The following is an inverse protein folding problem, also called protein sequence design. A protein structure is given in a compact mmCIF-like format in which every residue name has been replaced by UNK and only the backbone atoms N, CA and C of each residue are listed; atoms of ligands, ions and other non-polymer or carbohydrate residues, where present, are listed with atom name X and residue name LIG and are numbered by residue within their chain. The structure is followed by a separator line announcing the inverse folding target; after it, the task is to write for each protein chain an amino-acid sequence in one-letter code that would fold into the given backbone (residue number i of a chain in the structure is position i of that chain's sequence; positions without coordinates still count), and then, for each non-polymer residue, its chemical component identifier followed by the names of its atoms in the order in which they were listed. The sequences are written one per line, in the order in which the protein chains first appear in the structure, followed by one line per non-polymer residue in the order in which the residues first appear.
data_IF_544252690053
#
_entry.id   IF_544252690053
#
_cell.length_a   1.000
_cell.length_b   1.000
_cell.length_c   1.000
_cell.angle_alpha   90.00
_cell.angle_beta   90.00
_cell.angle_gamma   90.00
#
_symmetry.space_group_name_H-M   'P 1'
#
loop_
_entity.id
_entity.type
_entity.pdbx_description
1 polymer ?
#
# COMPACT_ATOMS: atom_id res chain seq x y z
N UNK A 1 -7.21 -35.65 41.53
CA UNK A 1 -8.62 -36.29 41.36
C UNK A 1 -9.43 -35.07 40.39
N UNK A 2 -9.97 -35.32 39.27
CA UNK A 2 -10.26 -34.05 38.29
C UNK A 2 -11.67 -33.46 39.30
N UNK A 3 -11.39 -32.12 39.22
CA UNK A 3 -12.60 -31.16 39.34
C UNK A 3 -13.65 -30.94 38.72
N UNK A 4 -14.42 -31.64 38.77
CA UNK A 4 -15.78 -32.04 37.70
C UNK A 4 -16.48 -30.53 37.89
N UNK A 5 -16.37 -29.35 36.80
CA UNK A 5 -16.94 -28.30 36.51
C UNK A 5 -17.73 -28.31 35.16
N UNK A 6 -19.05 -28.71 35.41
CA UNK A 6 -20.22 -28.83 34.54
C UNK A 6 -20.53 -27.35 34.54
N UNK A 7 -19.93 -26.96 33.45
CA UNK A 7 -20.27 -25.12 33.07
C UNK A 7 -21.05 -25.86 31.60
N UNK A 8 -22.31 -25.09 31.67
CA UNK A 8 -22.86 -25.09 30.46
C UNK A 8 -22.20 -24.42 29.67
N UNK A 9 -22.06 -25.32 28.57
CA UNK A 9 -21.06 -24.50 27.17
C UNK A 9 -21.79 -23.15 26.82
N UNK A 10 -22.75 -22.62 27.18
CA UNK A 10 -23.81 -21.56 26.61
C UNK A 10 -23.72 -20.55 28.21
N UNK A 11 -23.04 -19.48 27.72
CA UNK A 11 -22.86 -18.32 28.91
C UNK A 11 -24.06 -16.87 28.22
N UNK A 12 -24.64 -16.06 29.05
CA UNK A 12 -25.22 -14.72 28.82
C UNK A 12 -24.74 -14.17 29.53
N UNK A 13 -24.17 -13.03 28.88
CA UNK A 13 -23.41 -11.69 29.77
C UNK A 13 -24.45 -10.40 29.12
N UNK A 14 -25.16 -9.95 29.88
CA UNK A 14 -26.15 -8.98 29.60
C UNK A 14 -25.06 -7.36 29.93
N UNK A 15 -24.04 -7.24 30.05
CA UNK A 15 -23.50 -6.17 30.21
C UNK A 15 -22.63 -6.09 28.98
N UNK A 16 -22.31 -6.58 28.56
CA UNK A 16 -21.51 -6.56 26.94
C UNK A 16 -22.68 -5.75 25.92
N UNK A 17 -22.51 -4.62 25.29
CA UNK A 17 -23.54 -4.39 24.13
C UNK A 17 -22.87 -4.17 22.85
N UNK A 18 -23.56 -4.69 22.10
CA UNK A 18 -23.03 -4.77 20.29
C UNK A 18 -23.25 -3.57 19.73
N UNK A 19 -22.95 -2.78 18.85
CA UNK A 19 -23.49 -1.92 18.20
C UNK A 19 -23.22 -2.37 16.66
N UNK A 20 -24.32 -2.32 15.63
CA UNK A 20 -24.42 -2.38 14.92
C UNK A 20 -23.00 -1.92 13.42
N UNK A 21 -22.20 -2.34 12.67
CA UNK A 21 -21.62 -1.63 12.07
C UNK A 21 -22.42 -1.58 10.40
N UNK A 22 -22.56 -0.27 10.03
CA UNK A 22 -23.49 -0.24 8.50
C UNK A 22 -22.30 0.16 7.38
N UNK A 23 -22.50 -0.85 6.09
CA UNK A 23 -21.97 -0.42 4.77
C UNK A 23 -23.10 0.17 4.05
N UNK A 24 -22.91 1.48 3.16
CA UNK A 24 -24.02 2.00 2.35
C UNK A 24 -25.64 1.25 2.96
N UNK A 25 -25.85 1.50 4.02
CA UNK A 25 -26.76 1.66 4.45
C UNK A 25 -27.23 -0.06 5.18
N UNK A 26 -26.45 -1.03 4.65
CA UNK A 26 -27.13 -2.08 5.08
C UNK A 26 -25.81 -2.63 6.75
N UNK A 27 -26.28 -3.72 7.07
CA UNK A 27 -26.42 -4.06 8.61
C UNK A 27 -24.54 -4.99 8.32
N UNK A 28 -23.48 -4.93 8.08
CA UNK A 28 -22.56 -5.90 7.87
C UNK A 28 -22.13 -6.93 9.03
N UNK A 29 -22.64 -5.98 10.15
CA UNK A 29 -21.93 -6.88 11.38
C UNK A 29 -22.24 -6.29 12.83
N UNK A 30 -21.91 -7.09 14.09
CA UNK A 30 -21.96 -6.33 14.94
C UNK A 30 -20.61 -6.29 15.53
N UNK A 31 -20.50 -5.43 16.72
CA UNK A 31 -19.27 -5.57 17.76
C UNK A 31 -19.45 -4.70 18.65
N UNK A 32 -18.02 -4.74 19.39
CA UNK A 32 -17.91 -3.87 20.78
C UNK A 32 -18.30 -2.19 20.03
N UNK A 33 -18.73 -1.70 20.83
CA UNK A 33 -18.82 0.14 20.64
C UNK A 33 -17.29 1.02 20.50
N UNK A 34 -16.22 0.36 21.23
CA UNK A 34 -14.96 0.75 21.37
C UNK A 34 -13.76 0.17 20.34
N UNK A 35 -14.56 -1.11 20.16
CA UNK A 35 -13.62 -2.21 18.29
C UNK A 35 -14.74 -1.38 17.66
N UNK A 36 -16.42 -1.03 16.83
CA UNK A 36 -17.01 -0.49 16.03
C UNK A 36 -16.29 0.76 15.78
N UNK A 37 -15.91 1.95 16.80
CA UNK A 37 -15.53 3.28 16.45
C UNK A 37 -14.66 3.62 15.92
N UNK A 38 -13.05 2.48 15.97
CA UNK A 38 -12.19 2.05 15.79
C UNK A 38 -11.85 1.59 14.24
N UNK A 39 -12.39 0.44 14.71
CA UNK A 39 -12.91 -0.09 12.76
C UNK A 39 -13.39 1.22 11.90
N UNK A 40 -14.81 1.99 12.23
CA UNK A 40 -15.11 2.55 11.37
C UNK A 40 -14.27 4.11 11.25
N UNK A 41 -13.42 4.37 12.16
CA UNK A 41 -11.96 5.32 12.19
C UNK A 41 -11.04 5.13 11.19
N UNK A 42 -10.95 3.86 10.89
CA UNK A 42 -10.23 3.48 10.58
C UNK A 42 -10.12 3.04 8.57
N UNK A 43 -11.38 2.61 8.47
CA UNK A 43 -12.29 2.23 7.50
C UNK A 43 -12.54 3.63 6.44
N UNK A 44 -13.00 4.82 7.16
CA UNK A 44 -13.30 5.52 6.98
C UNK A 44 -11.64 6.66 6.27
N UNK A 45 -10.44 6.51 6.94
CA UNK A 45 -9.78 7.04 6.70
C UNK A 45 -9.02 7.51 5.42
N UNK A 46 -9.60 7.08 4.48
CA UNK A 46 -8.96 7.25 3.07
C UNK A 46 -9.82 8.55 2.60
N UNK A 47 -11.08 8.12 2.98
CA UNK A 47 -12.04 9.11 2.30
C UNK A 47 -11.89 10.71 3.33
N UNK A 48 -11.16 10.36 4.61
CA UNK A 48 -11.61 11.83 5.76
C UNK A 48 -9.84 12.22 5.01
N UNK A 49 -8.99 11.34 4.39
CA UNK A 49 -7.82 12.13 3.97
C UNK A 49 -8.04 12.89 2.41
N UNK A 50 -8.70 11.95 1.35
CA UNK A 50 -9.43 12.54 0.94
C UNK A 50 -10.17 13.48 0.45
N UNK A 51 -11.02 13.84 1.61
CA UNK A 51 -11.75 15.53 1.90
C UNK A 51 -10.80 16.03 2.09
N UNK A 52 -10.09 16.17 2.80
CA UNK A 52 -9.17 16.68 3.64
C UNK A 52 -7.92 17.63 2.64
N UNK A 53 -7.60 16.73 1.77
CA UNK A 53 -6.93 16.87 0.31
C UNK A 53 -7.34 17.84 -0.70
N UNK A 54 -9.20 17.75 -0.90
CA UNK A 54 -9.59 18.35 -2.01
C UNK A 54 -10.17 19.86 -1.24
N UNK A 55 -10.08 19.41 0.40
CA UNK A 55 -10.59 21.38 1.33
C UNK A 55 -9.33 22.19 0.77
N UNK A 56 -8.19 21.26 1.14
CA UNK A 56 -6.92 21.91 1.31
C UNK A 56 -6.65 22.41 0.04
N UNK A 57 -6.92 21.96 -1.53
CA UNK A 57 -6.20 22.08 -3.08
C UNK A 57 -7.43 23.62 -3.06
N UNK A 58 -8.68 23.15 -3.01
CA UNK A 58 -9.92 23.95 -2.86
C UNK A 58 -9.44 25.80 -2.38
N UNK A 59 -9.46 25.61 -0.98
CA UNK A 59 -8.67 26.52 -0.38
C UNK A 59 -7.66 27.47 -1.06
N UNK A 60 -6.55 26.75 -1.98
CA UNK A 60 -5.86 26.88 -2.27
C UNK A 60 -5.96 27.64 -3.48
N UNK A 61 -6.19 27.35 -4.53
CA UNK A 61 -6.83 27.92 -5.67
C UNK A 61 -8.05 29.21 -5.42
N UNK A 62 -8.63 29.34 -4.67
CA UNK A 62 -9.45 30.40 -4.68
C UNK A 62 -8.58 31.55 -3.93
N UNK A 63 -7.64 30.83 -3.70
CA UNK A 63 -6.42 32.00 -3.07
C UNK A 63 -5.99 32.66 -4.10
N UNK A 64 -5.55 31.56 -5.01
CA UNK A 64 -4.94 31.86 -6.47
C UNK A 64 -5.32 32.49 -7.71
N UNK A 65 -6.76 32.59 -7.54
CA UNK A 65 -7.61 32.73 -8.27
C UNK A 65 -7.79 32.18 -9.68
N UNK A 66 -7.66 30.93 -9.32
CA UNK A 66 -7.84 29.20 -10.10
C UNK A 66 -8.76 29.05 -10.67
N UNK A 67 -9.26 27.99 -11.36
CA UNK A 67 -10.50 27.34 -11.42
C UNK A 67 -10.80 26.52 -10.62
N UNK A 68 -11.41 26.01 -9.41
CA UNK A 68 -12.03 25.39 -8.15
C UNK A 68 -12.39 24.51 -9.08
N UNK A 69 -13.43 23.93 -10.49
CA UNK A 69 -14.28 23.10 -11.26
C UNK A 69 -12.84 22.23 -11.73
N UNK A 70 -11.81 22.19 -11.51
CA UNK A 70 -10.53 21.52 -12.00
C UNK A 70 -9.89 20.68 -10.77
N UNK A 71 -10.18 21.32 -9.75
CA UNK A 71 -9.13 20.22 -8.41
C UNK A 71 -9.82 19.09 -8.59
N UNK A 72 -10.81 18.70 -8.88
CA UNK A 72 -11.02 16.59 -8.92
C UNK A 72 -9.89 16.15 -9.94
N UNK A 73 -10.27 16.44 -11.29
CA UNK A 73 -9.85 16.30 -11.68
C UNK A 73 -7.72 15.95 -11.62
N UNK A 74 -7.27 17.47 -11.28
CA UNK A 74 -6.37 17.56 -10.73
C UNK A 74 -5.59 17.03 -9.80
N UNK A 75 -6.89 16.44 -8.89
CA UNK A 75 -6.12 15.72 -7.51
C UNK A 75 -6.04 14.27 -8.42
N UNK A 76 -7.02 13.73 -8.64
CA UNK A 76 -6.89 12.41 -10.02
C UNK A 76 -5.83 12.25 -10.49
N UNK A 77 -5.60 13.01 -10.89
CA UNK A 77 -4.17 13.24 -12.06
C UNK A 77 -2.90 12.77 -10.89
N UNK A 78 -2.63 13.74 -9.97
CA UNK A 78 -1.56 13.55 -8.68
C UNK A 78 -1.70 11.89 -7.82
N UNK A 79 -2.85 11.99 -7.47
CA UNK A 79 -3.14 10.42 -6.84
C UNK A 79 -2.70 9.07 -7.70
N UNK A 80 -3.25 9.49 -9.07
CA UNK A 80 -2.80 8.25 -9.82
C UNK A 80 -1.27 8.51 -10.36
N UNK A 81 -0.74 9.59 -10.06
CA UNK A 81 1.03 9.70 -9.89
C UNK A 81 1.69 9.41 -8.90
N UNK A 82 0.98 9.61 -7.69
CA UNK A 82 1.21 9.36 -6.85
C UNK A 82 1.19 7.75 -6.01
N UNK A 83 0.35 7.25 -6.62
CA UNK A 83 -0.27 5.91 -6.27
C UNK A 83 1.57 4.69 -6.57
N UNK A 84 1.96 3.87 -5.84
CA UNK A 84 2.61 3.15 -5.86
C UNK A 84 2.17 2.46 -7.13
N UNK A 85 3.70 2.16 -7.60
CA UNK A 85 3.30 1.49 -9.39
C UNK A 85 3.09 -0.05 -9.18
N UNK A 86 2.05 -0.63 -9.55
CA UNK A 86 1.96 -2.17 -9.63
C UNK A 86 2.81 -2.89 -9.93
N UNK A 87 2.89 -2.66 -11.33
CA UNK A 87 4.10 -3.37 -12.50
C UNK A 87 4.81 -2.63 -13.29
N UNK A 88 5.98 -3.22 -13.98
CA UNK A 88 6.68 -2.60 -14.38
C UNK A 88 8.14 -2.15 -14.25
N UNK A 89 9.04 -1.14 -14.73
CA UNK A 89 10.46 -1.18 -13.94
C UNK A 89 9.97 -0.11 -12.96
N UNK A 90 9.09 0.69 -12.98
CA UNK A 90 8.86 1.73 -11.74
C UNK A 90 8.55 0.78 -10.37
N UNK A 91 7.40 -0.34 -10.84
CA UNK A 91 6.77 -0.77 -9.34
C UNK A 91 8.42 -1.23 -8.60
N UNK A 92 9.41 -2.34 -9.54
CA UNK A 92 10.73 -2.85 -9.02
C UNK A 92 11.60 -1.63 -8.79
N UNK A 93 11.63 -0.30 -9.38
CA UNK A 93 12.12 0.68 -8.44
C UNK A 93 11.53 1.08 -7.09
N UNK A 94 10.42 1.11 -6.79
CA UNK A 94 10.06 1.19 -5.64
C UNK A 94 10.45 -0.13 -4.66
N UNK A 95 10.22 -1.65 -5.36
CA UNK A 95 10.55 -2.01 -4.34
C UNK A 95 12.19 -2.21 -3.60
N UNK A 96 13.15 -1.73 -4.59
CA UNK A 96 14.45 -1.51 -4.35
C UNK A 96 14.43 -0.47 -3.20
N UNK A 97 13.57 0.27 -3.33
CA UNK A 97 14.00 2.09 -1.81
C UNK A 97 12.95 1.07 -0.82
N UNK A 98 12.05 0.41 -0.84
CA UNK A 98 11.80 -0.37 0.51
C UNK A 98 12.56 -1.34 1.02
N UNK A 99 13.20 -1.93 -0.26
CA UNK A 99 14.57 -3.26 0.12
C UNK A 99 15.63 -2.18 1.00
N UNK A 100 15.66 -1.20 0.33
CA UNK A 100 17.09 0.13 1.05
C UNK A 100 16.81 0.45 2.53
N UNK A 101 15.06 0.77 2.79
CA UNK A 101 14.49 0.99 3.64
C UNK A 101 14.31 0.18 5.09
N UNK A 102 14.44 -1.08 4.51
CA UNK A 102 14.58 -2.42 5.20
C UNK A 102 16.17 -2.56 5.95
N UNK A 103 16.68 -2.70 4.51
CA UNK A 103 18.23 -2.54 5.37
C UNK A 103 18.84 -1.36 6.11
N UNK A 104 18.27 -0.08 6.28
CA UNK A 104 17.71 0.74 6.93
C UNK A 104 19.46 1.20 6.79
N UNK A 105 20.32 1.56 5.35
CA UNK A 105 21.45 1.78 4.94
C UNK A 105 20.87 3.57 3.86
N UNK A 106 22.15 4.11 4.22
CA UNK A 106 21.97 5.10 3.17
C UNK A 106 21.83 4.52 1.67
N UNK A 107 21.96 5.92 0.93
CA UNK A 107 22.12 5.58 -0.58
C UNK A 107 23.11 5.45 -1.13
N UNK A 108 24.08 5.56 -0.55
CA UNK A 108 25.60 5.40 -0.86
C UNK A 108 25.73 3.65 -0.72
N UNK A 109 25.49 3.43 0.61
CA UNK A 109 25.58 1.85 1.00
C UNK A 109 24.88 1.20 0.31
N UNK A 110 23.82 1.61 -0.33
CA UNK A 110 22.62 0.51 -0.65
C UNK A 110 23.21 0.32 -2.31
N UNK A 111 23.88 1.17 -3.12
CA UNK A 111 24.61 1.45 -4.06
C UNK A 111 25.25 0.40 -3.79
N UNK A 112 26.82 0.43 -3.22
CA UNK A 112 27.71 -0.96 -2.81
C UNK A 112 26.64 -1.99 -2.46
N UNK A 113 25.60 -2.44 -1.98
CA UNK A 113 25.38 -3.47 -1.83
C UNK A 113 24.32 -4.13 -3.00
N UNK A 114 23.84 -2.85 -3.78
CA UNK A 114 23.31 -3.70 -5.29
C UNK A 114 24.72 -3.58 -6.23
N UNK A 115 25.99 -3.18 -6.11
CA UNK A 115 27.27 -3.83 -6.88
C UNK A 115 27.46 -5.12 -6.36
N UNK A 116 27.29 -5.53 -5.36
CA UNK A 116 27.46 -6.76 -4.68
C UNK A 116 27.10 -8.14 -5.72
N UNK A 117 25.95 -7.93 -5.71
CA UNK A 117 24.84 -8.72 -6.65
C UNK A 117 25.28 -8.37 -8.42
N UNK A 118 26.12 -8.09 -8.71
CA UNK A 118 26.09 -7.27 -10.28
C UNK A 118 25.23 -6.27 -10.65
N UNK A 119 24.95 -5.53 -9.76
CA UNK A 119 23.67 -4.50 -10.40
C UNK A 119 24.38 -3.22 -10.56
N UNK A 120 25.09 -2.50 -11.32
CA UNK A 120 25.73 -1.46 -11.35
C UNK A 120 25.04 -0.43 -11.20
N UNK A 121 26.18 1.13 -10.86
CA UNK A 121 25.15 1.90 -10.43
C UNK A 121 24.56 2.54 -11.74
N UNK A 122 25.10 2.48 -12.89
CA UNK A 122 24.38 3.18 -13.71
C UNK A 122 22.59 2.33 -14.48
N UNK A 123 22.74 0.85 -14.44
CA UNK A 123 21.89 0.17 -14.17
C UNK A 123 20.76 0.78 -13.06
N UNK A 124 21.26 1.03 -11.78
CA UNK A 124 20.49 1.19 -10.54
C UNK A 124 19.46 2.85 -11.21
N UNK A 125 21.13 3.06 -11.89
CA UNK A 125 20.00 4.40 -11.91
C UNK A 125 18.56 4.91 -13.22
N UNK A 126 18.96 3.74 -13.75
CA UNK A 126 18.46 3.42 -15.48
C UNK A 126 16.74 2.80 -14.46
N UNK A 127 17.03 2.27 -13.34
CA UNK A 127 15.64 1.48 -13.08
C UNK A 127 14.90 2.46 -12.15
N UNK A 128 15.34 3.50 -11.73
CA UNK A 128 14.41 4.39 -11.01
C UNK A 128 14.56 5.44 -11.82
N UNK A 129 14.77 5.77 -12.90
CA UNK A 129 14.25 6.38 -14.03
C UNK A 129 13.20 5.73 -14.79
N UNK A 130 12.83 4.55 -14.51
CA UNK A 130 11.77 3.40 -15.25
C UNK A 130 11.87 3.28 -16.64
N UNK A 131 13.26 3.19 -17.16
CA UNK A 131 13.66 2.31 -18.00
C UNK A 131 13.48 1.20 -17.88
N UNK A 132 12.98 0.11 -19.04
CA UNK A 132 12.81 -1.12 -19.14
C UNK A 132 14.26 -2.18 -18.95
N UNK A 133 13.38 -3.16 -17.85
CA UNK A 133 14.33 -4.12 -17.22
C UNK A 133 14.16 -5.13 -18.09
N UNK A 134 16.21 -5.22 -18.42
CA UNK A 134 15.91 -6.60 -19.77
C UNK A 134 16.09 -8.16 -18.77
N UNK A 135 16.16 -8.66 -19.11
CA UNK A 135 16.39 -10.07 -18.76
C UNK A 135 18.13 -10.51 -17.36
N UNK A 136 18.60 -9.90 -18.20
CA UNK A 136 20.30 -10.23 -17.52
C UNK A 136 19.81 -9.34 -16.37
N UNK A 137 18.97 -8.29 -16.22
CA UNK A 137 19.28 -7.77 -14.50
C UNK A 137 18.15 -8.55 -13.57
N UNK A 138 17.05 -9.01 -14.03
CA UNK A 138 16.31 -10.12 -13.47
C UNK A 138 17.08 -10.91 -12.11
N UNK A 139 18.28 -11.48 -12.70
CA UNK A 139 18.91 -12.27 -11.54
C UNK A 139 19.27 -11.58 -10.55
N UNK A 140 20.11 -10.53 -10.63
CA UNK A 140 20.89 -9.41 -9.72
C UNK A 140 19.20 -9.08 -8.81
N UNK A 141 18.40 -8.32 -9.76
CA UNK A 141 17.50 -7.97 -8.54
C UNK A 141 16.48 -8.56 -7.81
N UNK A 142 16.33 -10.29 -8.23
CA UNK A 142 15.64 -11.21 -7.34
C UNK A 142 16.12 -11.84 -6.20
N UNK A 143 17.63 -11.27 -6.40
CA UNK A 143 18.75 -11.79 -5.04
C UNK A 143 18.67 -10.80 -4.24
N UNK A 144 18.60 -9.43 -4.57
CA UNK A 144 18.49 -8.23 -4.10
C UNK A 144 17.24 -8.17 -3.20
N UNK A 145 16.10 -8.45 -3.92
CA UNK A 145 14.83 -8.34 -3.47
C UNK A 145 14.11 -9.51 -2.88
N UNK A 146 14.87 -10.68 -2.72
CA UNK A 146 14.72 -11.59 -1.80
C UNK A 146 13.65 -12.68 -2.17
N UNK A 147 13.57 -12.45 -3.63
CA UNK A 147 12.43 -13.13 -4.37
C UNK A 147 13.06 -14.00 -5.80
N UNK A 148 11.84 -14.75 -6.08
CA UNK A 148 12.42 -15.62 -7.53
C UNK A 148 12.20 -15.12 -8.38
N UNK A 149 13.02 -15.47 -9.56
CA UNK A 149 12.72 -14.38 -10.86
C UNK A 149 11.53 -14.43 -11.72
N UNK A 150 10.61 -15.69 -11.31
CA UNK A 150 9.15 -16.08 -12.14
C UNK A 150 8.43 -15.08 -11.42
N UNK A 151 8.56 -14.42 -9.75
CA UNK A 151 7.78 -13.70 -9.30
C UNK A 151 8.10 -12.07 -9.81
N UNK A 152 9.05 -11.96 -10.03
CA UNK A 152 10.10 -10.50 -10.32
C UNK A 152 9.32 -10.61 -12.06
N UNK A 153 9.42 -11.56 -13.20
CA UNK A 153 9.10 -11.33 -14.35
C UNK A 153 7.51 -10.50 -14.18
N UNK A 154 6.71 -11.52 -13.39
CA UNK A 154 5.51 -11.28 -13.06
C UNK A 154 4.83 -10.19 -13.07
N UNK A 155 5.68 -9.08 -11.89
CA UNK A 155 5.95 -7.55 -11.26
C UNK A 155 6.23 -6.91 -12.82
N UNK A 156 7.27 -7.23 -13.64
CA UNK A 156 7.86 -6.07 -14.75
C UNK A 156 7.14 -6.82 -15.42
N UNK A 157 6.13 -7.31 -15.97
CA UNK A 157 5.64 -7.62 -17.26
C UNK A 157 3.58 -7.41 -16.40
N UNK A 158 3.30 -7.39 -15.64
CA UNK A 158 1.84 -7.31 -15.24
C UNK A 158 1.47 -7.99 -15.73
N UNK A 159 1.38 -9.23 -15.46
CA UNK A 159 0.70 -10.32 -16.04
C UNK A 159 -0.51 -10.77 -14.45
N UNK A 160 -1.07 -10.02 -14.80
CA UNK A 160 -2.44 -10.88 -14.06
C UNK A 160 -2.69 -12.00 -14.80
N UNK A 161 -2.84 -12.85 -13.21
CA UNK A 161 -3.27 -13.96 -13.80
C UNK A 161 -4.86 -13.38 -13.84
N UNK A 162 -5.72 -13.07 -14.75
CA UNK A 162 -7.18 -12.62 -14.98
C UNK A 162 -7.10 -14.41 -15.38
N UNK A 163 -7.32 -15.54 -14.86
CA UNK A 163 -8.13 -16.64 -16.01
C UNK A 163 -8.83 -17.30 -14.53
N UNK A 164 -10.10 -16.91 -14.32
CA UNK A 164 -11.25 -17.48 -13.79
C UNK A 164 -12.19 -16.42 -13.31
#
# INVERSE_FOLDING_TARGET
MPQNDNYLAWTFNSQTSFVPIFYQGEIVGFCKADIAARMTEFLNAQEKIYKALRLSCLDYIRKSGGDTLRVEELMRKYIARAERPKYGSRAIAAMLRDRQIELNVSDREFIRFCETYKLSFQELKEIYAGEEIIDSQLGPISRILGMSIEELIQIRDGVNKTTE
#
